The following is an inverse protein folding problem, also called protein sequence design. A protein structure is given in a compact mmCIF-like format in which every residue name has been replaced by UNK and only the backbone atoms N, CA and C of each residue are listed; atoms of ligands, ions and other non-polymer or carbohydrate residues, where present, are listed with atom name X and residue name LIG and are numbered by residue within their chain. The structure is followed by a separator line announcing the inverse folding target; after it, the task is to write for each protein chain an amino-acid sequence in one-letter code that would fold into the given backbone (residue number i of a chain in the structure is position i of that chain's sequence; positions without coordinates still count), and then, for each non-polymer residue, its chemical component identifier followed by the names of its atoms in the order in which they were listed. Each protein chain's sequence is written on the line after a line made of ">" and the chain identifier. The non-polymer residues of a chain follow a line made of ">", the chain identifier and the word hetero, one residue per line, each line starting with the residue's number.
data_IF_130352334034
#
_entry.id   IF_130352334034
#
_cell.length_a   1.000
_cell.length_b   1.000
_cell.length_c   1.000
_cell.angle_alpha   90.00
_cell.angle_beta   90.00
_cell.angle_gamma   90.00
#
_symmetry.space_group_name_H-M   'P 1'
#
loop_
_entity.id
_entity.type
_entity.pdbx_description
1 polymer ?
#
# COMPACT_ATOMS: atom_id res chain seq x y z
N UNK A 1 5.28 -4.14 1.84
CA UNK A 1 5.87 -2.94 2.44
C UNK A 1 7.31 -2.80 2.50
N UNK A 2 8.05 -3.96 3.16
CA UNK A 2 9.34 -3.76 3.32
C UNK A 2 10.27 -3.40 1.99
N UNK A 3 9.96 -4.02 0.71
CA UNK A 3 10.55 -4.02 -0.67
C UNK A 3 10.18 -2.63 -1.13
N UNK A 4 9.08 -2.64 -0.90
CA UNK A 4 8.41 -1.22 -1.57
C UNK A 4 8.56 0.28 -0.90
N UNK A 5 9.33 -0.26 -0.01
CA UNK A 5 9.81 1.15 0.96
C UNK A 5 11.70 0.84 1.34
N UNK A 6 12.35 -0.12 0.38
CA UNK A 6 13.18 -0.15 0.84
C UNK A 6 13.98 -0.80 2.07
N UNK A 7 12.75 -1.04 2.95
CA UNK A 7 12.76 -1.57 4.09
C UNK A 7 12.93 -0.49 5.43
N UNK A 8 13.02 0.90 4.85
CA UNK A 8 12.59 2.00 5.71
C UNK A 8 11.64 2.03 6.40
N UNK A 9 10.05 1.78 5.69
CA UNK A 9 9.15 1.69 6.32
C UNK A 9 8.42 3.38 6.24
N UNK A 10 8.99 4.25 6.02
CA UNK A 10 9.47 6.08 5.98
C UNK A 10 8.07 6.07 4.89
N UNK A 11 7.00 6.98 5.81
CA UNK A 11 5.57 7.19 5.39
C UNK A 11 6.34 8.27 4.15
N UNK A 12 7.15 8.84 4.02
CA UNK A 12 7.42 10.11 2.74
C UNK A 12 8.19 9.45 1.90
N UNK A 13 8.67 8.10 1.51
CA UNK A 13 9.29 7.67 0.44
C UNK A 13 8.18 7.81 -0.84
N UNK A 14 8.33 8.72 -1.57
CA UNK A 14 8.34 8.61 -2.86
C UNK A 14 9.22 7.55 -3.98
N UNK A 15 8.65 6.26 -4.64
CA UNK A 15 9.34 5.36 -5.06
C UNK A 15 10.40 5.93 -6.14
N UNK A 16 12.05 5.59 -6.39
CA UNK A 16 12.59 5.90 -7.11
C UNK A 16 12.58 5.85 -8.48
N UNK A 17 11.70 4.73 -8.63
CA UNK A 17 11.66 4.37 -10.25
C UNK A 17 10.96 5.25 -11.33
N UNK A 18 10.05 6.58 -10.32
CA UNK A 18 9.54 7.44 -11.25
C UNK A 18 8.24 7.08 -11.47
N UNK A 19 7.69 6.13 -10.71
CA UNK A 19 6.05 5.41 -10.66
C UNK A 19 5.31 6.41 -10.52
N UNK A 20 5.63 7.43 -9.28
CA UNK A 20 5.01 8.40 -8.30
C UNK A 20 4.07 7.72 -7.43
N UNK A 21 4.45 6.37 -7.04
CA UNK A 21 3.79 5.87 -5.56
C UNK A 21 4.40 6.33 -4.83
N UNK A 22 3.75 6.43 -3.47
CA UNK A 22 3.64 7.09 -2.30
C UNK A 22 3.69 6.50 -1.08
N UNK A 23 4.46 6.87 -0.16
CA UNK A 23 3.83 6.32 1.45
C UNK A 23 4.15 5.13 2.20
N UNK A 24 3.50 4.90 3.39
CA UNK A 24 3.51 3.62 3.89
C UNK A 24 3.08 1.93 2.80
N UNK A 25 2.42 2.27 2.23
CA UNK A 25 1.73 0.95 1.46
C UNK A 25 2.66 1.62 -0.26
N UNK A 26 3.24 2.50 -0.78
CA UNK A 26 3.37 3.00 -2.14
C UNK A 26 2.28 2.92 -2.78
N UNK A 27 1.11 4.01 -2.33
CA UNK A 27 0.00 4.49 -3.02
C UNK A 27 0.38 4.93 -4.28
N UNK A 28 -0.16 4.20 -5.49
CA UNK A 28 0.00 4.65 -7.18
C UNK A 28 -1.00 5.82 -7.02
N UNK A 29 -0.74 6.54 -8.12
CA UNK A 29 -1.56 8.16 -7.96
C UNK A 29 -2.90 7.87 -8.26
N UNK A 30 -3.33 6.52 -9.02
CA UNK A 30 -4.62 6.38 -9.28
C UNK A 30 -5.59 6.01 -8.50
N UNK A 31 -4.46 4.97 -7.29
CA UNK A 31 -4.96 4.33 -5.97
C UNK A 31 -5.01 5.61 -4.84
N UNK A 32 -4.43 6.84 -4.77
CA UNK A 32 -4.54 7.53 -4.08
C UNK A 32 -5.79 8.33 -4.64
N UNK A 33 -6.21 9.03 -5.77
CA UNK A 33 -7.35 9.40 -6.13
C UNK A 33 -8.77 9.22 -5.42
N UNK A 34 -8.39 6.96 -5.98
CA UNK A 34 -9.61 6.81 -5.57
C UNK A 34 -10.13 6.41 -4.06
N UNK A 35 -9.33 6.87 -3.58
CA UNK A 35 -9.35 6.87 -1.41
C UNK A 35 -9.25 8.79 -1.64
N UNK A 36 -9.77 9.77 -2.61
CA UNK A 36 -10.30 10.98 -2.03
C UNK A 36 -8.92 11.76 -1.77
N UNK A 37 -7.49 11.37 -1.97
CA UNK A 37 -6.32 12.13 -1.42
C UNK A 37 -4.92 11.89 -2.87
N UNK A 38 -4.29 12.65 -2.65
CA UNK A 38 -2.96 12.63 -4.11
C UNK A 38 -1.73 12.31 -3.43
N UNK A 39 -1.13 12.04 -3.90
CA UNK A 39 0.25 11.51 -3.65
C UNK A 39 1.56 12.47 -2.74
N UNK A 40 1.08 13.95 -3.35
CA UNK A 40 1.88 15.01 -3.20
C UNK A 40 1.40 15.19 -1.49
N UNK A 41 0.08 15.06 -0.99
CA UNK A 41 -0.63 15.68 0.20
C UNK A 41 -0.42 14.07 0.72
N UNK A 42 -0.07 12.74 0.39
CA UNK A 42 0.22 11.73 1.22
C UNK A 42 2.27 12.12 1.17
N UNK A 43 2.72 12.15 0.30
CA UNK A 43 3.80 12.42 1.45
C UNK A 43 4.35 13.23 2.23
N UNK A 44 3.28 14.21 2.58
CA UNK A 44 3.54 15.53 3.89
C UNK A 44 2.93 14.80 5.12
N UNK A 45 2.16 14.02 5.14
CA UNK A 45 1.31 12.75 6.08
C UNK A 45 2.52 12.46 7.13
N UNK A 46 2.02 12.87 8.36
CA UNK A 46 2.87 11.72 9.36
C UNK A 46 2.51 10.00 8.37
N UNK A 47 3.07 9.28 8.93
CA UNK A 47 2.65 8.01 8.98
C UNK A 47 1.76 7.82 9.91
N UNK A 48 1.43 8.52 11.20
CA UNK A 48 -0.26 8.03 11.73
C UNK A 48 -1.23 8.27 11.10
N UNK A 49 -1.26 9.44 9.82
CA UNK A 49 -2.28 10.18 9.43
C UNK A 49 -2.40 9.23 8.24
N UNK A 50 -1.64 8.91 7.46
CA UNK A 50 -1.49 8.05 6.73
C UNK A 50 -1.99 6.51 6.74
N UNK A 51 -1.86 5.57 8.26
CA UNK A 51 -2.91 4.87 8.85
C UNK A 51 -4.09 5.12 8.27
N UNK A 52 -5.08 6.17 8.01
CA UNK A 52 -6.46 6.03 7.60
C UNK A 52 -6.60 6.03 6.22
N UNK A 53 -6.16 6.12 5.51
CA UNK A 53 -5.78 5.58 4.14
C UNK A 53 -4.84 4.22 3.92
N UNK A 54 -4.44 3.57 4.76
CA UNK A 54 -3.90 2.59 4.77
C UNK A 54 -5.44 1.36 4.74
N UNK A 55 -6.10 1.82 5.93
CA UNK A 55 -7.32 1.26 6.43
C UNK A 55 -8.00 1.22 5.36
N UNK A 56 -8.30 2.67 4.61
CA UNK A 56 -9.86 2.75 3.81
C UNK A 56 -9.34 1.66 2.36
N UNK A 57 -7.69 0.93 2.16
CA UNK A 57 -6.69 0.63 1.06
C UNK A 57 -7.42 -1.13 1.47
N UNK A 58 -7.20 -0.91 2.61
CA UNK A 58 -7.36 -2.54 2.75
C UNK A 58 -8.91 -2.94 3.38
N UNK A 59 -9.63 -2.32 3.39
CA UNK A 59 -11.13 -2.14 3.96
C UNK A 59 -11.97 -2.87 2.80
N UNK A 60 -11.80 -3.07 1.39
CA UNK A 60 -12.38 -4.08 0.72
C UNK A 60 -11.98 -5.10 1.28
N UNK A 61 -10.45 -5.75 0.88
CA UNK A 61 -10.08 -6.75 1.70
C UNK A 61 -10.33 -7.32 2.70
N UNK A 62 -10.47 -6.70 3.96
CA UNK A 62 -10.98 -7.24 5.27
C UNK A 62 -11.56 -8.63 5.77
N UNK A 63 -12.37 -9.07 4.93
CA UNK A 63 -12.56 -10.52 5.13
C UNK A 63 -11.69 -11.58 4.30
N UNK A 64 -10.70 -11.10 3.70
CA UNK A 64 -9.75 -11.73 3.13
C UNK A 64 -8.57 -11.95 3.72
N UNK A 65 -8.09 -11.07 4.32
CA UNK A 65 -6.32 -11.03 5.09
C UNK A 65 -6.48 -11.74 6.12
N UNK A 66 -5.96 -13.07 5.87
CA UNK A 66 -6.08 -13.67 7.26
C UNK A 66 -4.18 -13.98 7.81
N UNK A 67 -3.55 -13.69 7.15
CA UNK A 67 -2.11 -13.46 7.77
C UNK A 67 -1.38 -12.14 6.94
N UNK A 68 -0.15 -12.21 7.30
CA UNK A 68 0.91 -11.30 7.09
C UNK A 68 1.01 -11.26 5.55
N UNK A 69 0.90 -12.72 4.47
CA UNK A 69 1.43 -12.38 3.87
C UNK A 69 0.40 -12.14 2.60
N UNK A 70 -0.80 -12.42 2.95
CA UNK A 70 -2.14 -11.90 2.55
C UNK A 70 -2.32 -10.42 2.57
N UNK A 71 -2.02 -9.70 3.57
CA UNK A 71 -2.37 -8.26 3.50
C UNK A 71 -0.81 -7.74 2.38
N UNK A 72 0.77 -8.37 2.64
CA UNK A 72 1.56 -8.10 1.31
C UNK A 72 0.53 -8.50 -0.03
N UNK A 73 -0.06 -9.52 -0.35
CA UNK A 73 -0.53 -9.80 -1.83
C UNK A 73 -1.72 -9.10 -1.54
N UNK A 74 -2.30 -8.02 -0.93
CA UNK A 74 -3.56 -7.38 -1.55
C UNK A 74 -2.41 -6.23 -1.83
N UNK A 75 -1.30 -5.73 -1.40
CA UNK A 75 0.13 -4.41 -2.09
C UNK A 75 0.33 -4.86 -3.32
N UNK A 76 0.77 -6.01 -3.38
CA UNK A 76 1.73 -6.75 -4.94
C UNK A 76 0.86 -7.09 -5.66
N UNK A 77 -0.04 -7.67 -5.24
CA UNK A 77 -1.32 -8.58 -6.38
C UNK A 77 -2.79 -8.84 -6.08
N UNK A 78 -3.41 -8.34 -5.57
CA UNK A 78 -4.68 -8.49 -5.27
C UNK A 78 -5.38 -9.89 -5.15
N UNK A 79 -5.22 -10.16 -6.75
CA UNK A 79 -5.57 -11.57 -7.17
C UNK A 79 -5.22 -12.78 -6.47
N UNK A 80 -3.63 -12.67 -5.71
CA UNK A 80 -3.39 -14.00 -4.75
C UNK A 80 -3.78 -13.75 -3.46
N UNK A 81 -4.44 -12.67 -2.92
CA UNK A 81 -4.91 -13.26 -1.83
C UNK A 81 -5.66 -14.22 -1.01
N UNK A 82 -5.10 -15.16 -0.19
CA UNK A 82 -5.68 -16.22 0.13
C UNK A 82 -5.60 -17.21 -0.86
N UNK A 83 -4.70 -17.13 -1.84
CA UNK A 83 -4.21 -18.63 -2.23
C UNK A 83 -2.46 -19.32 -2.00
N UNK A 84 -2.67 -20.40 -2.02
CA UNK A 84 -1.14 -21.06 -1.97
C UNK A 84 0.39 -20.59 -2.41
N UNK A 85 1.33 -20.35 -1.76
CA UNK A 85 2.37 -19.94 -2.60
C UNK A 85 2.81 -20.21 -3.98
N UNK A 86 2.32 -21.03 -4.32
CA UNK A 86 2.35 -22.04 -5.49
C UNK A 86 1.22 -21.25 -6.75
N UNK A 87 1.03 -19.95 -6.15
CA UNK A 87 -0.01 -19.18 -7.13
C UNK A 87 0.33 -17.88 -7.40
N UNK A 88 1.73 -18.18 -8.39
CA UNK A 88 2.58 -16.84 -9.00
C UNK A 88 3.33 -17.76 -9.82
#
# INVERSE_FOLDING_TARGET
>A
MAFETAETFSPSIKNGSGSGATGLIQFMPSTAESLGVNTKTLARMSALEQLDYVKAYYWPYRNKINSLEDAYMAILYPAAIGKPPSFV
#
